data_IF_068757274191
#
_entry.id   IF_068757274191
#
_cell.length_a   1.000
_cell.length_b   1.000
_cell.length_c   1.000
_cell.angle_alpha   90.00
_cell.angle_beta   90.00
_cell.angle_gamma   90.00
#
_symmetry.space_group_name_H-M   'P 1'
#
loop_
_entity.id
_entity.type
_entity.pdbx_description
1 polymer ?
#
# COMPACT_ATOMS: atom_id res chain seq x y z
N UNK A 1 0.56 -7.89 21.33
CA UNK A 1 0.72 -7.62 19.86
C UNK A 1 2.14 -7.34 19.06
N UNK A 2 2.22 -5.83 19.13
CA UNK A 2 3.43 -5.42 18.58
C UNK A 2 4.84 -5.67 18.94
N UNK A 3 5.43 -6.44 20.22
CA UNK A 3 6.45 -6.56 20.62
C UNK A 3 6.48 -8.30 19.92
N UNK A 4 5.21 -9.37 19.74
CA UNK A 4 5.49 -10.28 19.76
C UNK A 4 5.68 -10.18 17.78
N UNK A 5 5.08 -9.46 17.28
CA UNK A 5 5.46 -8.93 15.98
C UNK A 5 6.73 -8.76 15.75
N UNK A 6 7.25 -7.98 16.50
CA UNK A 6 8.66 -7.53 16.76
C UNK A 6 9.84 -8.88 16.73
N UNK A 7 9.43 -9.64 17.44
CA UNK A 7 10.16 -11.08 18.40
C UNK A 7 9.96 -11.52 16.80
N UNK A 8 9.05 -11.84 16.16
CA UNK A 8 8.42 -13.36 14.80
C UNK A 8 9.53 -11.94 13.66
N UNK A 9 10.01 -10.71 13.39
CA UNK A 9 10.37 -10.23 12.85
C UNK A 9 11.75 -10.57 12.80
N UNK A 10 12.59 -10.36 14.00
CA UNK A 10 13.97 -11.14 14.31
C UNK A 10 13.84 -12.63 14.15
N UNK A 11 13.45 -13.15 14.75
CA UNK A 11 13.13 -14.78 14.30
C UNK A 11 13.43 -15.29 12.89
N UNK A 12 12.83 -14.54 11.97
CA UNK A 12 12.95 -14.67 10.99
C UNK A 12 13.38 -14.46 9.89
N UNK A 13 14.13 -13.04 10.15
CA UNK A 13 14.43 -12.30 8.86
C UNK A 13 15.69 -11.98 9.71
N UNK A 14 16.07 -12.10 11.22
CA UNK A 14 17.10 -11.07 11.70
C UNK A 14 17.20 -9.70 11.93
N UNK A 15 15.98 -9.38 11.96
CA UNK A 15 15.72 -7.61 11.78
C UNK A 15 15.71 -7.04 13.07
N UNK A 16 16.15 -6.35 13.90
CA UNK A 16 16.37 -5.71 14.84
C UNK A 16 15.64 -4.54 14.57
N UNK A 17 14.35 -4.51 15.62
CA UNK A 17 13.35 -3.76 15.08
C UNK A 17 13.19 -2.56 16.49
N UNK A 18 13.14 -1.08 16.92
CA UNK A 18 12.80 -0.48 17.92
C UNK A 18 11.27 -0.10 17.59
N UNK A 19 10.18 -0.02 19.10
CA UNK A 19 9.26 0.61 18.74
C UNK A 19 8.98 2.32 19.44
N UNK A 20 8.68 3.11 18.61
CA UNK A 20 9.09 4.23 19.22
C UNK A 20 7.77 4.89 18.98
N UNK A 21 7.12 5.29 20.59
CA UNK A 21 6.01 5.61 21.06
C UNK A 21 6.24 7.57 20.91
N UNK A 22 5.31 7.83 20.30
CA UNK A 22 5.04 9.40 19.93
C UNK A 22 3.81 9.97 20.67
N UNK A 23 4.00 9.87 22.11
CA UNK A 23 2.70 10.37 22.99
C UNK A 23 2.84 12.09 23.06
N UNK A 24 2.43 12.53 21.86
CA UNK A 24 2.05 14.30 22.08
C UNK A 24 0.33 14.51 21.17
N UNK A 25 0.08 15.18 22.41
CA UNK A 25 -1.09 15.68 22.03
C UNK A 25 -1.51 16.16 20.22
N UNK A 26 -0.50 17.07 19.88
CA UNK A 26 -0.76 16.92 18.42
C UNK A 26 1.03 16.30 17.70
N UNK A 27 0.84 15.79 16.92
CA UNK A 27 2.03 15.46 15.66
C UNK A 27 2.58 16.01 14.68
N UNK A 28 3.49 16.62 14.28
CA UNK A 28 3.22 16.93 13.32
C UNK A 28 4.01 16.63 12.47
N UNK A 29 3.99 16.14 10.79
CA UNK A 29 4.93 15.53 10.02
C UNK A 29 6.52 15.72 9.79
N UNK A 30 7.25 16.94 10.01
CA UNK A 30 8.21 17.29 10.94
C UNK A 30 9.08 16.69 11.69
N UNK A 31 7.87 16.50 13.15
CA UNK A 31 8.56 15.90 14.02
C UNK A 31 8.39 14.06 13.60
N UNK A 32 7.80 13.90 13.26
CA UNK A 32 7.66 12.13 12.47
C UNK A 32 9.34 12.24 11.84
N UNK A 33 9.25 12.77 10.52
CA UNK A 33 9.91 12.79 9.84
C UNK A 33 11.70 13.01 10.55
N UNK A 34 11.61 13.87 11.54
CA UNK A 34 12.96 14.18 12.59
C UNK A 34 13.23 12.83 13.60
N UNK A 35 11.98 12.33 13.80
CA UNK A 35 12.59 10.62 14.71
C UNK A 35 12.79 9.73 13.72
N UNK A 36 12.08 9.70 12.67
CA UNK A 36 12.83 7.94 11.87
C UNK A 36 14.46 8.68 10.93
N UNK A 37 14.48 9.92 10.72
CA UNK A 37 16.17 10.30 10.73
C UNK A 37 17.04 10.68 12.10
N UNK A 38 16.52 10.88 12.95
CA UNK A 38 17.22 10.24 14.07
C UNK A 38 17.47 8.73 14.57
N UNK A 39 16.27 8.13 13.89
CA UNK A 39 16.99 6.66 14.44
C UNK A 39 17.51 6.01 13.11
N UNK A 40 17.44 6.39 11.99
CA UNK A 40 17.91 5.89 10.43
C UNK A 40 19.85 6.71 11.07
N UNK A 41 20.39 7.62 11.37
CA UNK A 41 21.34 8.00 12.21
C UNK A 41 22.22 6.70 12.97
N UNK A 42 21.39 6.27 13.65
CA UNK A 42 21.58 5.18 14.80
C UNK A 42 21.80 3.61 13.98
N UNK A 43 21.22 3.71 12.95
CA UNK A 43 20.62 2.25 12.98
C UNK A 43 19.96 2.03 11.43
N UNK A 44 20.41 1.67 10.33
CA UNK A 44 20.11 2.17 8.79
C UNK A 44 18.78 1.44 8.77
N UNK A 45 17.45 2.48 8.45
CA UNK A 45 16.69 1.09 8.42
C UNK A 45 16.30 1.08 7.25
N UNK A 46 15.31 -0.22 6.89
CA UNK A 46 14.67 -0.38 5.91
C UNK A 46 13.21 -0.48 5.71
N UNK A 47 12.85 0.13 6.80
CA UNK A 47 11.28 -0.54 6.93
C UNK A 47 10.67 0.72 8.26
N UNK A 48 9.71 1.17 8.09
CA UNK A 48 9.30 1.70 9.13
C UNK A 48 7.56 1.14 9.19
N UNK A 49 6.67 0.87 9.91
CA UNK A 49 5.61 0.72 10.20
C UNK A 49 4.77 1.52 11.15
N UNK A 50 4.16 2.27 10.02
CA UNK A 50 3.38 3.77 11.05
C UNK A 50 1.80 2.92 11.90
N UNK A 51 1.87 3.39 12.89
CA UNK A 51 0.38 2.21 13.91
C UNK A 51 -0.64 3.52 13.88
N UNK A 52 -1.71 3.77 14.33
CA UNK A 52 -2.46 4.78 14.98
C UNK A 52 -3.90 5.51 13.60
N UNK A 53 -4.03 6.78 14.30
CA UNK A 53 -4.74 7.11 13.67
C UNK A 53 -4.52 8.93 12.78
N UNK A 54 -5.58 8.58 12.23
CA UNK A 54 -5.10 9.98 10.75
C UNK A 54 -5.90 11.15 11.06
N UNK A 55 -5.38 11.85 12.22
CA UNK A 55 -5.90 13.30 12.79
C UNK A 55 -4.72 14.20 13.10
N UNK A 56 -3.42 13.64 13.08
CA UNK A 56 -2.29 15.29 12.64
C UNK A 56 -1.49 14.65 11.49
N UNK A 57 -0.92 13.45 11.66
CA UNK A 57 -0.05 13.10 10.55
C UNK A 57 -0.62 13.53 9.29
N UNK A 58 -0.62 14.27 9.04
CA UNK A 58 -0.28 15.69 7.22
C UNK A 58 0.29 14.97 6.73
N UNK A 59 -0.63 13.86 5.81
CA UNK A 59 -0.23 13.12 5.10
C UNK A 59 0.25 14.30 4.02
N UNK A 60 0.99 14.86 3.43
CA UNK A 60 1.36 15.88 2.98
C UNK A 60 0.55 16.19 1.70
N UNK A 61 -0.63 16.70 1.58
CA UNK A 61 -1.04 17.42 0.19
C UNK A 61 -2.60 18.26 0.69
N UNK A 62 -2.30 19.61 0.81
CA UNK A 62 -3.39 19.94 0.46
C UNK A 62 -2.53 21.74 -0.45
N UNK A 63 -3.43 21.98 -1.69
CA UNK A 63 -2.44 22.65 -2.29
C UNK A 63 -2.77 23.03 -4.18
N UNK A 64 -3.55 22.15 -5.02
CA UNK A 64 -4.05 22.67 -6.10
C UNK A 64 -4.96 21.64 -6.73
N UNK A 65 -5.88 21.79 -5.85
CA UNK A 65 -6.53 19.83 -6.41
C UNK A 65 -6.20 18.69 -6.44
N UNK A 66 -4.64 18.15 -5.65
CA UNK A 66 -3.82 16.92 -5.22
C UNK A 66 -4.24 16.61 -4.13
N UNK A 67 -5.36 16.09 -3.80
CA UNK A 67 -6.09 15.46 -2.53
C UNK A 67 -5.48 14.16 -2.28
N UNK A 68 -3.87 13.47 -2.32
CA UNK A 68 -3.86 12.46 -2.22
C UNK A 68 -2.24 12.45 -1.17
N UNK A 69 -2.81 12.13 -0.28
CA UNK A 69 -2.13 11.84 1.22
C UNK A 69 -0.94 11.00 0.49
N UNK A 70 0.82 11.31 0.57
CA UNK A 70 1.52 10.56 -0.06
C UNK A 70 2.58 10.05 1.24
N UNK A 71 2.66 8.82 1.44
CA UNK A 71 4.40 8.57 2.50
C UNK A 71 5.91 9.07 1.80
N UNK A 72 5.21 9.37 0.40
CA UNK A 72 6.49 9.92 0.01
C UNK A 72 7.46 10.81 0.68
N UNK A 73 7.25 11.66 1.28
CA UNK A 73 8.23 12.66 2.27
C UNK A 73 8.36 11.74 3.52
N UNK A 74 8.42 9.99 3.40
CA UNK A 74 9.32 9.81 4.42
C UNK A 74 10.16 8.98 3.90
N UNK A 75 9.88 8.75 2.69
CA UNK A 75 10.88 7.23 1.86
C UNK A 75 11.79 7.79 1.59
N UNK A 76 12.65 8.89 1.95
CA UNK A 76 13.72 9.89 1.27
C UNK A 76 14.07 10.46 2.53
N UNK A 77 15.59 9.81 2.81
CA UNK A 77 16.40 10.00 3.96
C UNK A 77 16.95 11.38 3.41
N UNK A 78 16.73 12.59 3.55
CA UNK A 78 17.19 14.23 3.12
C UNK A 78 16.82 14.94 3.65
N UNK A 79 15.95 15.15 5.00
CA UNK A 79 15.27 16.45 5.49
C UNK A 79 14.60 17.23 4.77
N UNK A 80 14.53 18.54 5.20
CA UNK A 80 13.30 19.39 4.68
C UNK A 80 13.84 19.84 3.27
N UNK A 81 15.09 19.44 3.14
CA UNK A 81 15.92 19.64 1.69
C UNK A 81 15.42 18.62 0.76
N UNK A 82 14.92 17.58 1.10
CA UNK A 82 14.55 16.39 -0.14
C UNK A 82 13.07 16.57 -0.84
N UNK A 83 12.84 17.46 0.30
CA UNK A 83 11.19 17.96 -0.25
C UNK A 83 11.14 19.27 -0.83
N UNK A 84 10.67 19.89 -1.69
CA UNK A 84 10.01 20.90 -2.52
C UNK A 84 8.51 21.33 -1.67
N UNK A 85 8.48 22.29 -1.03
CA UNK A 85 6.82 22.71 -0.45
C UNK A 85 6.62 23.73 -1.99
N UNK A 86 5.65 23.27 -2.05
CA UNK A 86 5.44 23.59 -3.60
C UNK A 86 3.99 24.36 -3.00
N UNK A 87 3.27 25.49 -3.96
CA UNK A 87 2.16 26.19 -3.86
C UNK A 87 0.90 24.75 -3.35
N UNK A 88 1.59 23.22 -3.91
CA UNK A 88 1.01 21.94 -4.64
C UNK A 88 1.13 20.89 -3.54
N UNK A 89 1.52 20.92 -2.32
CA UNK A 89 1.98 20.34 -1.21
C UNK A 89 3.28 20.35 -0.87
N UNK A 90 3.51 18.88 -0.35
CA UNK A 90 4.69 18.47 -0.28
C UNK A 90 5.29 17.55 -0.83
N UNK A 91 6.27 18.09 -2.41
CA UNK A 91 6.61 16.40 -2.83
C UNK A 91 7.86 16.15 -2.95
N UNK A 92 8.20 15.08 -2.56
CA UNK A 92 9.74 14.32 -2.65
C UNK A 92 10.44 14.59 -4.12
N UNK A 93 11.13 15.10 -3.68
CA UNK A 93 12.23 14.78 -4.76
C UNK A 93 12.70 13.33 -5.48
N UNK A 94 12.74 13.74 -6.76
CA UNK A 94 13.06 12.06 -7.43
C UNK A 94 14.85 11.67 -6.51
N UNK A 95 14.37 11.07 -5.52
CA UNK A 95 15.82 10.23 -4.92
C UNK A 95 15.43 9.16 -4.60
N UNK A 96 16.25 8.40 -4.57
CA UNK A 96 16.26 6.69 -3.99
C UNK A 96 15.94 6.35 -3.32
N UNK A 97 14.71 5.30 -3.12
CA UNK A 97 13.92 5.21 -2.03
C UNK A 97 14.81 4.90 -1.13
N UNK A 98 15.00 4.97 -0.30
CA UNK A 98 16.28 4.95 1.41
C UNK A 98 15.17 3.94 2.44
N UNK A 99 13.82 4.41 2.56
CA UNK A 99 12.97 3.73 3.63
C UNK A 99 11.68 3.31 3.11
N UNK A 100 10.87 1.68 3.55
CA UNK A 100 9.81 1.32 2.88
C UNK A 100 8.86 1.73 4.50
N UNK A 101 8.10 2.77 3.69
CA UNK A 101 6.88 3.12 4.50
C UNK A 101 5.63 2.52 4.23
N UNK A 102 5.19 1.88 5.54
CA UNK A 102 4.03 0.81 5.84
C UNK A 102 2.76 1.83 6.81
N UNK A 103 1.38 1.76 6.11
CA UNK A 103 0.54 2.16 7.26
C UNK A 103 -0.22 1.15 8.14
N UNK A 104 -0.95 1.12 9.36
CA UNK A 104 -1.58 0.52 10.07
C UNK A 104 -2.18 1.45 10.31
N UNK A 105 -3.32 2.51 9.99
CA UNK A 105 -4.55 3.01 10.38
C UNK A 105 -6.22 2.48 10.14
N UNK A 106 -6.56 1.88 11.76
CA UNK A 106 -8.05 1.50 11.59
C UNK A 106 -8.84 2.35 11.30
N UNK A 107 -10.02 2.45 10.52
CA UNK A 107 -11.45 3.13 10.40
C UNK A 107 -11.44 4.30 11.50
N UNK A 108 -11.38 5.40 10.99
CA UNK A 108 -11.51 6.98 12.23
C UNK A 108 -12.81 6.63 12.84
N UNK A 109 -13.98 6.18 12.71
CA UNK A 109 -14.87 6.24 13.02
C UNK A 109 -15.32 4.95 13.84
N UNK A 110 -14.27 4.21 14.00
CA UNK A 110 -14.18 3.02 14.81
C UNK A 110 -13.93 3.82 16.66
N UNK A 111 -14.56 3.00 17.67
CA UNK A 111 -14.28 3.30 18.98
C UNK A 111 -13.14 2.95 19.46
N UNK A 112 -12.02 3.24 20.40
CA UNK A 112 -11.13 2.99 20.95
C UNK A 112 -10.91 1.42 20.78
N UNK A 113 -11.72 0.44 21.55
CA UNK A 113 -12.00 -0.60 21.67
C UNK A 113 -12.20 -1.09 20.33
N UNK A 114 -12.75 -0.53 19.25
CA UNK A 114 -12.73 -1.86 17.95
C UNK A 114 -11.39 -1.13 17.19
N UNK A 115 -10.52 -0.11 17.34
CA UNK A 115 -9.32 0.62 17.06
C UNK A 115 -8.45 -0.94 16.96
N UNK A 116 -8.84 -0.85 19.09
CA UNK A 116 -7.65 -2.30 20.10
C UNK A 116 -7.83 -3.31 18.84
N UNK A 117 -9.09 -3.75 18.78
CA UNK A 117 -9.26 -5.10 18.76
C UNK A 117 -9.02 -5.24 16.90
N UNK A 118 -9.13 -4.51 16.12
CA UNK A 118 -8.20 -4.10 14.76
C UNK A 118 -7.01 -4.53 14.78
N UNK A 119 -6.16 -3.41 15.25
CA UNK A 119 -4.63 -3.53 15.65
C UNK A 119 -4.28 -4.74 16.20
N UNK A 120 -5.01 -5.80 17.12
CA UNK A 120 -4.72 -6.95 17.51
C UNK A 120 -4.67 -7.79 16.64
N UNK A 121 -5.79 -7.72 15.80
CA UNK A 121 -6.11 -8.39 14.81
C UNK A 121 -5.59 -8.63 13.81
N UNK A 122 -4.49 -7.81 13.03
CA UNK A 122 -3.92 -7.40 11.98
C UNK A 122 -2.31 -7.77 12.76
N UNK A 123 -1.72 -7.72 13.93
CA UNK A 123 -0.51 -7.99 14.25
C UNK A 123 -0.65 -9.67 14.55
N UNK A 124 -1.75 -9.93 14.68
CA UNK A 124 -1.86 -11.88 15.63
C UNK A 124 -1.40 -12.52 13.83
N UNK A 125 -2.36 -11.47 12.58
CA UNK A 125 -2.17 -11.84 10.89
C UNK A 125 -0.99 -12.25 10.94
N UNK A 126 0.02 -10.99 11.29
CA UNK A 126 1.18 -11.02 10.84
C UNK A 126 2.22 -11.58 11.18
N UNK A 127 2.37 -12.28 12.41
CA UNK A 127 2.89 -13.13 13.27
C UNK A 127 2.51 -14.31 13.30
N UNK A 128 1.52 -14.72 12.58
CA UNK A 128 0.90 -16.17 12.25
C UNK A 128 1.29 -16.96 11.28
N UNK A 129 1.11 -15.78 10.46
CA UNK A 129 0.79 -15.98 8.65
C UNK A 129 2.22 -15.93 7.72
N UNK A 130 3.36 -15.73 8.68
CA UNK A 130 4.89 -15.27 7.90
C UNK A 130 5.59 -15.60 6.86
N UNK A 131 5.03 -17.36 6.92
CA UNK A 131 5.55 -18.04 5.72
C UNK A 131 4.63 -17.82 4.66
N UNK A 132 4.73 -17.21 3.31
CA UNK A 132 4.03 -17.27 2.09
C UNK A 132 4.63 -18.06 1.10
N UNK A 133 4.56 -19.35 1.13
CA UNK A 133 5.25 -20.56 0.05
C UNK A 133 4.48 -19.70 -1.23
N UNK A 134 5.33 -18.59 -2.10
CA UNK A 134 5.08 -18.62 -3.67
C UNK A 134 4.05 -19.84 -4.12
N UNK A 135 2.88 -19.26 -4.12
CA UNK A 135 1.81 -20.21 -4.92
C UNK A 135 1.69 -20.06 -6.25
N UNK A 136 0.98 -20.78 -7.20
CA UNK A 136 1.77 -21.15 -8.40
C UNK A 136 1.43 -20.02 -9.01
N UNK A 137 -0.01 -19.29 -9.18
CA UNK A 137 -0.35 -18.54 -10.17
C UNK A 137 -0.43 -16.69 -8.98
N UNK A 138 -0.28 -15.49 -9.85
CA UNK A 138 -1.11 -14.28 -9.66
C UNK A 138 -2.14 -14.28 -10.54
N UNK A 139 -3.05 -13.93 -9.77
CA UNK A 139 -4.50 -12.74 -10.25
C UNK A 139 -4.35 -11.38 -11.01
N UNK A 140 -4.61 -11.63 -12.19
CA UNK A 140 -4.67 -9.83 -12.66
C UNK A 140 -6.18 -9.65 -13.21
N UNK A 141 -6.89 -8.45 -13.12
CA UNK A 141 -7.73 -8.00 -13.86
C UNK A 141 -7.63 -6.43 -13.95
N UNK A 142 -7.78 -6.23 -15.22
CA UNK A 142 -7.57 -5.11 -15.79
C UNK A 142 -8.68 -4.72 -16.85
N UNK A 143 -8.99 -3.67 -16.21
CA UNK A 143 -9.86 -2.95 -17.79
C UNK A 143 -8.78 -2.43 -19.22
N UNK A 144 -9.40 -2.44 -20.66
CA UNK A 144 -9.21 -2.63 -21.62
C UNK A 144 -9.45 -0.86 -21.64
N UNK A 145 -9.99 -0.22 -21.15
CA UNK A 145 -10.04 1.62 -21.04
C UNK A 145 -8.99 2.74 -20.51
N UNK A 146 -7.71 1.64 -20.00
CA UNK A 146 -6.72 2.14 -19.39
C UNK A 146 -5.89 1.91 -20.01
N UNK A 147 -4.75 2.07 -19.12
CA UNK A 147 -2.97 2.26 -20.19
C UNK A 147 -2.68 0.70 -21.20
N UNK A 148 -2.29 1.73 -22.23
CA UNK A 148 -1.48 0.15 -23.17
C UNK A 148 -0.26 -0.28 -22.55
N UNK A 149 0.52 -0.04 -21.28
CA UNK A 149 1.96 -1.10 -21.70
C UNK A 149 1.78 -1.62 -19.82
N UNK A 150 0.43 -1.88 -19.41
CA UNK A 150 0.45 -2.61 -18.15
C UNK A 150 0.15 -3.71 -18.17
N UNK A 151 -0.43 -4.25 -19.42
CA UNK A 151 -0.57 -5.49 -19.78
C UNK A 151 1.22 -6.26 -19.98
N UNK A 152 1.75 -5.41 -20.80
CA UNK A 152 3.23 -5.92 -21.19
C UNK A 152 4.20 -6.18 -19.50
N UNK A 153 3.73 -5.40 -18.81
CA UNK A 153 4.13 -5.76 -17.41
C UNK A 153 3.94 -6.81 -16.47
N UNK A 154 2.48 -7.21 -16.38
CA UNK A 154 2.24 -8.33 -16.20
C UNK A 154 2.56 -9.41 -16.76
N UNK A 155 3.02 -9.43 -18.01
CA UNK A 155 3.61 -11.01 -18.87
C UNK A 155 5.31 -10.55 -18.32
N UNK A 156 5.91 -9.85 -17.67
CA UNK A 156 7.15 -9.83 -17.60
C UNK A 156 6.95 -10.32 -16.53
N UNK A 157 5.86 -10.37 -15.45
CA UNK A 157 5.97 -11.53 -14.32
C UNK A 157 5.88 -13.10 -14.39
N UNK A 158 5.67 -12.91 -15.40
CA UNK A 158 5.42 -14.37 -15.65
C UNK A 158 6.84 -15.17 -15.84
N UNK A 159 8.14 -14.46 -16.01
CA UNK A 159 9.21 -15.49 -15.57
C UNK A 159 9.28 -15.82 -14.03
N UNK A 160 8.72 -15.17 -12.99
CA UNK A 160 8.45 -15.34 -11.87
C UNK A 160 7.30 -16.69 -11.16
N UNK A 161 6.49 -16.27 -12.07
CA UNK A 161 5.00 -17.04 -11.27
C UNK A 161 3.95 -17.45 -12.36
N UNK A 162 3.64 -18.31 -12.49
CA UNK A 162 1.98 -18.26 -13.43
C UNK A 162 1.28 -17.29 -13.17
N UNK A 163 1.06 -16.14 -14.68
CA UNK A 163 0.17 -15.08 -14.34
C UNK A 163 -1.15 -15.34 -14.99
N UNK A 164 -2.14 -15.32 -14.28
CA UNK A 164 -3.65 -15.50 -14.70
C UNK A 164 -4.19 -13.95 -14.87
N UNK A 165 -4.29 -13.69 -16.27
CA UNK A 165 -4.51 -12.49 -16.58
C UNK A 165 -6.08 -12.26 -17.31
N UNK A 166 -6.66 -11.52 -17.01
CA UNK A 166 -8.16 -11.13 -17.74
C UNK A 166 -8.88 -9.69 -17.85
N UNK A 167 -8.74 -9.20 -19.04
CA UNK A 167 -9.21 -7.84 -19.67
C UNK A 167 -10.08 -8.12 -19.25
N UNK A 168 -11.07 -6.85 -19.17
CA UNK A 168 -12.50 -6.33 -19.20
C UNK A 168 -13.63 -8.03 -18.26
N UNK A 169 -12.99 -8.22 -17.47
CA UNK A 169 -13.64 -9.23 -16.94
C UNK A 169 -14.85 -8.79 -16.51
N UNK A 170 -15.98 -10.31 -16.61
CA UNK A 170 -16.99 -10.40 -16.21
C UNK A 170 -17.40 -10.83 -15.13
N UNK A 171 -18.61 -9.90 -14.77
CA UNK A 171 -18.71 -11.03 -13.32
C UNK A 171 -19.03 -11.93 -12.95
N UNK A 172 -19.07 -13.16 -13.53
CA UNK A 172 -18.83 -14.92 -13.61
C UNK A 172 -16.98 -14.98 -13.37
N UNK A 173 -16.52 -14.15 -14.39
CA UNK A 173 -15.08 -13.94 -13.78
C UNK A 173 -14.37 -13.59 -12.64
N UNK A 174 -14.90 -12.65 -12.42
CA UNK A 174 -14.46 -12.41 -10.66
C UNK A 174 -15.10 -13.40 -10.28
N UNK A 175 -16.39 -13.57 -9.40
CA UNK A 175 -17.18 -14.62 -9.05
C UNK A 175 -16.36 -15.95 -8.87
N UNK A 176 -15.60 -16.65 -9.97
CA UNK A 176 -14.67 -17.87 -9.95
C UNK A 176 -13.78 -17.49 -9.56
N UNK A 177 -13.26 -16.50 -9.48
CA UNK A 177 -11.82 -16.23 -9.50
C UNK A 177 -11.93 -16.31 -7.82
N UNK A 178 -12.75 -15.84 -7.08
CA UNK A 178 -12.37 -15.82 -5.58
C UNK A 178 -12.53 -17.46 -5.17
N UNK A 179 -12.52 -18.33 -5.73
CA UNK A 179 -12.58 -19.51 -4.66
C UNK A 179 -11.39 -20.58 -5.31
N UNK A 180 -10.31 -19.55 -5.52
CA UNK A 180 -8.96 -20.09 -5.49
C UNK A 180 -8.06 -19.16 -4.90
N UNK A 181 -7.28 -19.54 -4.79
CA UNK A 181 -6.08 -19.70 -3.90
C UNK A 181 -4.66 -18.85 -4.78
N UNK A 182 -4.43 -17.42 -4.92
CA UNK A 182 -3.16 -16.89 -5.45
C UNK A 182 -2.03 -16.20 -4.57
N UNK A 183 -1.24 -16.26 -5.19
CA UNK A 183 0.39 -15.38 -4.17
C UNK A 183 -0.13 -13.92 -4.18
N UNK A 184 -0.79 -13.62 -5.31
CA UNK A 184 -0.96 -11.85 -5.12
C UNK A 184 -2.31 -11.92 -5.93
N UNK A 185 -3.32 -10.96 -5.94
CA UNK A 185 -4.20 -10.44 -6.49
C UNK A 185 -4.00 -8.82 -6.83
N UNK A 186 -4.67 -8.69 -8.28
CA UNK A 186 -3.91 -7.24 -8.65
C UNK A 186 -5.32 -6.98 -9.56
N UNK A 187 -5.89 -5.54 -9.02
CA UNK A 187 -7.00 -5.04 -10.31
C UNK A 187 -6.90 -3.79 -10.50
N UNK A 188 -6.67 -3.43 -11.88
CA UNK A 188 -6.20 -2.31 -12.55
C UNK A 188 -7.41 -1.75 -13.23
N UNK A 189 -7.90 -0.40 -12.96
CA UNK A 189 -9.03 0.19 -13.23
C UNK A 189 -9.40 1.52 -13.09
N UNK A 190 -10.41 2.35 -13.19
CA UNK A 190 -11.23 3.45 -12.84
C UNK A 190 -11.99 3.22 -11.39
N UNK A 191 -11.06 3.52 -10.08
CA UNK A 191 -11.40 3.61 -9.13
C UNK A 191 -12.00 5.23 -8.24
N UNK A 192 -12.23 4.84 -7.40
CA UNK A 192 -12.27 5.24 -6.14
C UNK A 192 -12.15 4.61 -4.61
N UNK A 193 -12.01 4.97 -3.59
CA UNK A 193 -11.97 4.42 -2.50
C UNK A 193 -12.76 2.79 -2.43
N UNK A 194 -14.13 3.16 -2.44
CA UNK A 194 -14.87 1.81 -2.51
C UNK A 194 -14.74 0.54 -3.68
N UNK A 195 -14.12 0.95 -4.21
CA UNK A 195 -13.44 -0.31 -5.64
C UNK A 195 -13.00 0.25 -6.69
N UNK A 196 -13.13 -0.77 -7.55
CA UNK A 196 -12.38 -0.42 -9.09
C UNK A 196 -13.17 -1.01 -10.13
N UNK A 197 -13.63 -0.14 -10.90
CA UNK A 197 -14.27 -0.84 -12.29
C UNK A 197 -12.77 -1.28 -13.28
N UNK A 198 -13.41 -2.42 -13.46
CA UNK A 198 -12.19 -3.39 -14.53
C UNK A 198 -12.87 -3.50 -15.84
N UNK A 199 -13.82 -3.19 -16.11
CA UNK A 199 -14.32 -3.51 -17.50
C UNK A 199 -14.44 -1.86 -18.47
N UNK A 200 -14.13 -2.45 -19.70
CA UNK A 200 -13.68 -0.56 -20.39
C UNK A 200 -16.01 -0.30 -20.38
N UNK A 201 -16.69 -0.97 -20.05
CA UNK A 201 -17.77 -0.59 -19.77
C UNK A 201 -18.25 -0.42 -18.52
N UNK A 202 -18.59 0.76 -18.15
CA UNK A 202 -18.63 1.87 -16.75
C UNK A 202 -19.75 0.97 -15.93
N UNK A 203 -19.74 0.61 -14.74
CA UNK A 203 -20.50 -0.67 -13.77
C UNK A 203 -21.21 -1.96 -13.98
N UNK A 204 -20.15 -2.67 -15.07
CA UNK A 204 -20.36 -3.99 -15.23
C UNK A 204 -19.24 -4.64 -14.67
N UNK A 205 -18.11 -3.93 -14.47
CA UNK A 205 -16.58 -4.51 -13.90
C UNK A 205 -16.74 -4.37 -12.36
N UNK A 206 -17.44 -3.96 -11.30
CA UNK A 206 -17.15 -3.42 -10.85
C UNK A 206 -16.57 -4.23 -9.72
N UNK A 207 -15.07 -4.41 -9.11
CA UNK A 207 -14.63 -5.12 -7.81
C UNK A 207 -14.63 -3.92 -7.06
N UNK A 208 -15.54 -4.53 -5.88
CA UNK A 208 -15.62 -3.70 -4.41
C UNK A 208 -14.87 -4.29 -3.35
N UNK A 209 -14.19 -3.30 -2.34
CA UNK A 209 -13.26 -3.33 -1.62
C UNK A 209 -14.11 -4.60 -0.59
N UNK A 210 -15.43 -4.73 -0.24
CA UNK A 210 -15.54 -5.64 0.69
C UNK A 210 -15.42 -7.09 0.59
N UNK A 211 -14.99 -7.56 -1.17
CA UNK A 211 -14.44 -8.78 -1.95
C UNK A 211 -13.21 -9.24 -1.26
N UNK A 212 -12.20 -8.66 -0.14
CA UNK A 212 -11.36 -8.62 0.28
C UNK A 212 -11.52 -9.35 1.25
N UNK A 213 -12.35 -9.20 1.91
CA UNK A 213 -12.85 -10.71 3.17
C UNK A 213 -12.99 -11.90 2.94
N UNK A 214 -13.09 -12.04 1.16
CA UNK A 214 -13.45 -13.49 0.90
C UNK A 214 -12.13 -14.05 -0.16
N UNK A 215 -11.54 -12.80 -0.49
CA UNK A 215 -10.34 -13.74 -1.28
C UNK A 215 -8.97 -14.44 -0.49
N UNK A 216 -8.46 -15.22 -0.67
CA UNK A 216 -7.25 -15.88 -0.54
C UNK A 216 -6.34 -15.76 -1.15
N UNK A 217 -5.62 -14.79 -0.67
CA UNK A 217 -4.22 -14.12 -1.28
C UNK A 217 -3.46 -13.53 0.04
N UNK A 218 -2.19 -13.77 -0.08
CA UNK A 218 -1.57 -12.79 1.04
C UNK A 218 -1.04 -11.23 0.75
N UNK A 219 -1.22 -10.97 -0.40
CA UNK A 219 -1.12 -9.75 -1.16
C UNK A 219 -1.78 -9.49 -2.21
N UNK A 220 -2.51 -8.05 -2.05
CA UNK A 220 -3.28 -7.34 -2.59
C UNK A 220 -2.50 -6.19 -3.15
N UNK A 221 -2.91 -6.23 -4.96
CA UNK A 221 -2.55 -4.84 -5.10
C UNK A 221 -3.92 -4.32 -5.45
N UNK A 222 -4.05 -2.73 -6.16
CA UNK A 222 -4.86 -2.21 -6.62
C UNK A 222 -4.39 -1.49 -7.22
N UNK A 223 -4.83 -0.36 -8.03
CA UNK A 223 -4.22 0.25 -9.07
C UNK A 223 -5.48 1.47 -10.06
N UNK A 224 -5.37 2.74 -9.16
CA UNK A 224 -6.56 3.29 -10.20
C UNK A 224 -6.47 4.92 -9.32
N UNK A 225 -7.57 5.76 -9.67
CA UNK A 225 -7.64 6.64 -8.99
C UNK A 225 -7.98 6.64 -7.48
N UNK A 226 -7.89 7.47 -6.23
CA UNK A 226 -7.82 7.27 -5.13
C UNK A 226 -8.11 5.56 -4.55
N UNK A 227 -7.56 4.94 -5.32
CA UNK A 227 -7.50 3.21 -4.08
C UNK A 227 -7.01 3.05 -3.03
N UNK A 228 -6.04 4.31 -2.55
CA UNK A 228 -5.24 4.80 -1.31
C UNK A 228 -6.01 5.29 -0.25
N UNK A 229 -7.54 5.94 -0.41
CA UNK A 229 -8.47 5.73 0.13
C UNK A 229 -8.84 6.91 0.13
N UNK A 230 -8.91 8.02 -0.78
CA UNK A 230 -9.17 9.74 -0.34
C UNK A 230 -10.18 10.32 -1.67
N UNK A 231 -11.21 9.99 -1.29
CA UNK A 231 -12.36 11.22 -2.25
C UNK A 231 -12.20 12.55 -1.23
N UNK A 232 -11.94 13.99 -2.51
CA UNK A 232 -12.61 15.17 -1.86
C UNK A 232 -13.66 15.21 -3.28
N UNK A 233 -14.89 15.33 -2.39
CA UNK A 233 -15.89 15.77 -3.08
C UNK A 233 -16.10 17.42 -2.78
N UNK A 234 -15.37 18.26 -2.19
CA UNK A 234 -15.37 19.35 -1.57
C UNK A 234 -14.88 20.32 -2.59
N UNK A 235 -15.50 21.76 -2.31
CA UNK A 235 -15.30 22.75 -2.92
C UNK A 235 -14.05 23.39 -1.74
N UNK A 236 -13.32 23.19 -1.80
CA UNK A 236 -11.96 23.76 -0.66
C UNK A 236 -12.46 24.62 0.42
N UNK A 237 -12.40 24.54 1.35
CA UNK A 237 -12.99 24.75 2.79
C UNK A 237 -12.06 24.64 3.44
N UNK A 238 -10.43 24.46 3.01
CA UNK A 238 -9.71 24.04 4.28
C UNK A 238 -9.52 23.26 5.24
N UNK A 239 -10.17 22.46 5.45
CA UNK A 239 -10.03 20.84 6.46
C UNK A 239 -10.29 19.51 5.83
N UNK A 240 -9.05 19.05 6.36
CA UNK A 240 -9.30 17.84 6.44
C UNK A 240 -10.61 17.15 6.53
N UNK A 241 -11.26 16.29 5.75
CA UNK A 241 -12.58 16.08 6.48
C UNK A 241 -12.12 14.20 6.75
N UNK A 242 -12.60 13.54 7.35
CA UNK A 242 -12.41 12.78 7.96
C UNK A 242 -11.93 11.22 6.54
N UNK A 243 -11.08 10.71 6.04
CA UNK A 243 -10.91 10.34 5.30
C UNK A 243 -10.44 9.04 4.67
N UNK A 244 -10.50 7.91 6.54
CA UNK A 244 -10.90 6.46 6.31
C UNK A 244 -11.87 5.50 6.96
N UNK A 245 -13.27 5.89 5.81
CA UNK A 245 -14.18 5.12 6.05
C UNK A 245 -13.65 3.71 6.06
N UNK A 246 -14.84 3.16 6.17
CA UNK A 246 -14.52 1.46 6.52
C UNK A 246 -14.69 0.66 4.77
N UNK A 247 -15.30 1.02 3.30
CA UNK A 247 -15.63 1.35 2.43
C UNK A 247 -14.36 2.01 1.63
N UNK A 248 -13.16 1.24 2.20
CA UNK A 248 -11.56 1.87 1.54
C UNK A 248 -10.80 0.28 1.68
N UNK A 249 -10.21 -0.16 0.60
CA UNK A 249 -8.65 -1.43 0.29
C UNK A 249 -8.14 -1.37 1.68
N UNK A 250 -7.18 -0.12 2.02
CA UNK A 250 -6.71 -0.22 2.74
C UNK A 250 -6.94 -0.91 4.33
N UNK A 251 -8.55 -0.31 4.56
CA UNK A 251 -9.77 -0.90 5.90
C UNK A 251 -9.32 -2.35 5.97
N UNK A 252 -9.54 -2.87 4.60
CA UNK A 252 -9.94 -4.31 4.44
C UNK A 252 -8.58 -5.64 5.42
N UNK A 253 -7.54 -4.99 5.27
CA UNK A 253 -6.48 -5.05 6.56
C UNK A 253 -6.62 -6.05 7.71
N UNK A 254 -7.63 -5.08 7.98
CA UNK A 254 -8.40 -5.53 9.61
C UNK A 254 -9.85 -6.46 9.24
N UNK A 255 -9.95 -6.72 7.91
CA UNK A 255 -11.31 -7.89 8.20
C UNK A 255 -10.59 -9.33 7.49
N UNK A 256 -9.80 -8.96 6.75
CA UNK A 256 -9.37 -9.96 5.89
C UNK A 256 -8.78 -10.95 6.61
N UNK A 257 -8.52 -11.99 6.32
CA UNK A 257 -8.01 -13.25 7.16
C UNK A 257 -7.02 -13.25 6.84
N UNK A 258 -6.50 -12.47 5.18
CA UNK A 258 -5.23 -13.51 4.63
C UNK A 258 -4.19 -12.56 4.17
N UNK A 259 -5.01 -11.53 3.35
CA UNK A 259 -4.08 -10.44 2.46
C UNK A 259 -3.20 -9.95 4.18
N UNK A 260 -1.81 -9.96 4.08
CA UNK A 260 -1.08 -9.03 5.20
C UNK A 260 -0.67 -8.03 4.80
N UNK A 261 -0.11 -7.70 3.11
CA UNK A 261 0.65 -6.55 2.52
C UNK A 261 -0.68 -5.83 1.23
N UNK A 262 -0.74 -4.80 1.53
CA UNK A 262 -1.27 -4.00 0.28
C UNK A 262 -0.35 -3.08 -0.57
N UNK A 263 -0.28 -3.20 -1.63
CA UNK A 263 0.13 -1.92 -2.43
C UNK A 263 -0.57 -1.22 -3.38
N UNK A 264 -1.27 0.13 -2.67
CA UNK A 264 -2.57 0.75 -3.38
C UNK A 264 -1.58 1.92 -3.87
N UNK A 265 -1.98 2.14 -5.10
CA UNK A 265 -1.75 3.45 -6.11
C UNK A 265 -2.01 3.46 -7.58
N UNK A 266 -1.20 4.67 -7.97
CA UNK A 266 -1.59 4.97 -9.67
C UNK A 266 -0.61 4.73 -10.70
N UNK A 267 -1.03 3.86 -11.15
CA UNK A 267 -0.05 3.49 -12.38
C UNK A 267 0.21 4.03 -13.43
N UNK A 268 1.19 5.43 -12.93
CA UNK A 268 1.52 6.26 -13.45
C UNK A 268 1.74 5.87 -14.83
N UNK A 269 1.14 5.63 -16.03
CA UNK A 269 1.76 5.88 -17.43
C UNK A 269 1.33 7.27 -18.20
N UNK A 270 0.38 7.89 -17.70
CA UNK A 270 0.21 9.26 -18.23
C UNK A 270 1.32 10.48 -18.19
N UNK A 271 2.29 10.38 -18.77
CA UNK A 271 3.48 11.17 -19.28
C UNK A 271 4.43 11.43 -18.43
N UNK A 272 4.63 9.95 -17.38
CA UNK A 272 6.13 9.86 -16.93
C UNK A 272 7.35 9.51 -18.17
N UNK A 273 8.45 9.83 -18.18
CA UNK A 273 9.56 9.57 -18.87
C UNK A 273 10.27 7.87 -18.46
N UNK A 274 9.77 7.71 -17.04
CA UNK A 274 10.49 6.56 -16.33
C UNK A 274 9.14 5.75 -16.05
N UNK A 275 9.37 4.14 -15.53
CA UNK A 275 8.48 3.51 -15.37
C UNK A 275 8.54 3.87 -13.53
N UNK A 276 6.95 4.03 -13.00
CA UNK A 276 7.05 4.55 -11.36
C UNK A 276 6.05 3.19 -10.92
N UNK A 277 5.23 2.57 -11.77
CA UNK A 277 4.69 1.41 -10.90
C UNK A 277 5.28 0.38 -9.65
N UNK A 278 4.51 0.36 -8.89
CA UNK A 278 4.67 -0.68 -8.21
C UNK A 278 5.24 -2.26 -8.42
N UNK A 279 4.23 -2.74 -9.69
CA UNK A 279 5.03 -3.79 -10.85
C UNK A 279 6.01 -3.62 -11.00
N UNK A 280 6.11 -2.80 -12.07
CA UNK A 280 7.69 -2.90 -12.90
C UNK A 280 8.79 -2.95 -11.81
N UNK A 281 9.05 -2.02 -10.72
CA UNK A 281 9.78 -1.75 -10.01
C UNK A 281 10.22 -2.80 -8.55
N UNK A 282 8.76 -2.77 -8.06
CA UNK A 282 8.83 -4.00 -6.98
C UNK A 282 8.50 -5.39 -7.05
N UNK A 283 7.72 -6.17 -7.86
CA UNK A 283 6.96 -7.27 -7.79
C UNK A 283 8.50 -8.16 -7.69
N UNK A 284 9.03 -7.68 -9.05
CA UNK A 284 10.15 -8.89 -9.63
C UNK A 284 11.00 -9.19 -8.16
N UNK A 285 11.67 -8.46 -7.29
CA UNK A 285 11.92 -8.49 -6.03
C UNK A 285 11.40 -9.07 -4.91
N UNK A 286 10.36 -8.59 -5.06
CA UNK A 286 9.38 -9.77 -4.19
C UNK A 286 8.65 -11.05 -3.98
N UNK A 287 9.15 -11.11 -5.46
CA UNK A 287 9.07 -12.56 -6.23
C UNK A 287 10.27 -13.09 -6.47
N UNK A 288 11.11 -12.97 -5.97
CA UNK A 288 12.40 -13.64 -5.98
C UNK A 288 12.56 -13.48 -4.10
N UNK A 289 12.07 -13.25 -3.30
CA UNK A 289 11.97 -13.95 -1.80
C UNK A 289 12.41 -12.75 -1.53
N UNK A 290 12.42 -11.35 -1.64
CA UNK A 290 12.92 -10.32 -0.65
C UNK A 290 11.88 -9.82 0.05
N UNK A 291 11.96 -9.22 0.99
CA UNK A 291 10.70 -8.77 1.36
C UNK A 291 10.57 -7.54 0.68
N UNK A 292 9.21 -6.72 0.93
CA UNK A 292 8.38 -5.99 0.32
C UNK A 292 8.98 -4.50 0.84
N UNK A 293 9.61 -4.42 2.12
CA UNK A 293 10.64 -3.28 2.28
C UNK A 293 11.55 -3.10 1.20
N UNK A 294 12.51 -4.81 1.24
CA UNK A 294 13.86 -4.78 0.57
C UNK A 294 13.31 -4.47 -1.10
N UNK A 295 12.24 -4.71 -1.57
CA UNK A 295 11.89 -4.40 -2.78
C UNK A 295 11.61 -3.10 -3.33
N UNK A 296 11.00 -2.19 -2.32
CA UNK A 296 11.15 -0.99 -2.55
C UNK A 296 12.66 -0.02 -2.18
N UNK A 297 13.36 -0.79 -1.79
CA UNK A 297 14.82 0.23 -1.96
C UNK A 297 15.62 0.62 -2.75
N UNK A 298 16.17 1.86 -3.23
CA UNK A 298 17.04 1.55 -4.00
C UNK A 298 16.44 2.70 -5.43
N UNK A 299 17.15 2.49 -6.07
CA UNK A 299 17.56 3.32 -7.77
C UNK A 299 15.50 2.57 -8.08
N UNK A 300 14.68 2.47 -6.97
CA UNK A 300 13.31 1.81 -7.73
C UNK A 300 12.75 3.27 -7.45
N UNK A 301 11.48 3.48 -8.38
CA UNK A 301 10.92 4.44 -8.99
C UNK A 301 9.37 4.73 -8.48
N UNK A 302 8.74 4.56 -7.49
CA UNK A 302 7.16 4.41 -7.23
C UNK A 302 6.30 5.87 -7.59
N UNK A 303 5.66 5.61 -8.19
CA UNK A 303 4.35 6.69 -8.00
C UNK A 303 3.72 6.89 -6.73
N UNK A 304 2.56 7.15 -6.76
CA UNK A 304 2.13 7.39 -5.57
C UNK A 304 0.83 6.53 -5.00
N UNK A 305 1.97 5.15 -4.55
CA UNK A 305 1.36 3.87 -3.92
C UNK A 305 1.94 4.19 -2.63
N UNK A 306 1.19 3.73 -1.88
CA UNK A 306 1.32 3.93 -0.54
C UNK A 306 1.34 1.92 -0.08
N UNK A 307 1.65 1.96 0.79
CA UNK A 307 1.96 0.11 1.49
C UNK A 307 1.09 0.51 2.56
N UNK A 308 0.05 -0.70 2.76
CA UNK A 308 -0.70 -1.34 4.07
C UNK A 308 -0.78 -2.00 4.26
N UNK A 309 0.09 -2.41 5.99
CA UNK A 309 -0.12 -3.60 6.40
C UNK A 309 1.76 -4.21 6.76
N UNK A 310 2.02 -5.63 6.63
CA UNK A 310 3.52 -5.95 6.90
C UNK A 310 4.38 -5.68 5.60
N UNK A 311 5.18 -4.25 6.29
CA UNK A 311 6.66 -4.55 5.17
C UNK A 311 7.15 -5.09 5.22
N UNK A 312 7.49 -6.68 6.69
CA UNK A 312 8.66 -7.38 6.37
C UNK A 312 7.65 -8.70 5.64
N UNK A 313 6.40 -8.52 4.86
CA UNK A 313 5.78 -9.40 3.98
C UNK A 313 6.70 -10.02 3.17
N UNK A 314 7.23 -11.34 2.56
CA UNK A 314 7.91 -11.87 1.53
C UNK A 314 7.51 -12.80 0.78
N UNK A 315 7.75 -13.69 0.31
CA UNK A 315 7.38 -15.28 -0.19
C UNK A 315 8.44 -15.96 -0.26
N UNK A 316 8.23 -16.98 0.74
CA UNK A 316 9.05 -18.50 0.67
C UNK A 316 9.32 -19.25 -0.55
N UNK A 317 10.50 -19.59 -0.56
CA UNK A 317 11.12 -20.49 -2.59
C UNK A 317 11.31 -21.68 -1.92
#
# INVERSE_FOLDING_TARGET
>A
AIHAYLNAVHNDLGWDAQLLQIQNKNNTYQQIDAQIESSNTNHTLKACLMVGEDLDTALAGDSDHLEQPSILPWATLGGPSAYDITNQGIIAKPSTISLCISLLYPPSQFSYEQKKDALLFAFEKFTTQRHHPLQQSIRVFESSDLNIHSKTLYQDLADYTSLEYTEDATPQELTNSFTHTYSAFFVHGHSNPSGTDISADPHTGWFPTETLTTLTTPFFGADGCYVAGWWSLQKDNNQLDESTGTSWYGASIFTSQTIQAMALGLLSQNGCSTPVSFLENAMPELLSGKTLAESLLGDTTLGDTIIVGDPSFHYTL
#
